data_IF_599298742230
#
_entry.id   IF_599298742230
#
_cell.length_a   1.000
_cell.length_b   1.000
_cell.length_c   1.000
_cell.angle_alpha   90.00
_cell.angle_beta   90.00
_cell.angle_gamma   90.00
#
_symmetry.space_group_name_H-M   'P 1'
#
loop_
_entity.id
_entity.type
_entity.pdbx_description
1 polymer ?
#
# COMPACT_ATOMS: atom_id res chain seq x y z
N UNK A 1 32.23 -3.51 58.23
CA UNK A 1 31.20 -2.41 58.76
C UNK A 1 31.18 -0.99 57.29
N UNK A 2 30.42 -0.80 56.45
CA UNK A 2 29.54 -1.33 56.51
C UNK A 2 29.38 -1.23 55.31
N UNK A 3 28.70 -2.11 53.44
CA UNK A 3 27.47 -1.71 52.78
C UNK A 3 26.35 -1.18 53.08
N UNK A 4 25.77 -0.55 52.20
CA UNK A 4 24.60 -1.41 51.34
C UNK A 4 24.77 -0.75 50.55
N UNK A 5 24.19 -1.31 49.14
CA UNK A 5 23.88 -1.58 47.59
C UNK A 5 22.46 -1.15 48.15
N UNK A 6 21.72 -0.32 46.92
CA UNK A 6 20.50 -0.99 46.30
C UNK A 6 19.95 0.62 45.42
N UNK A 7 20.73 0.34 44.02
CA UNK A 7 19.99 1.06 42.74
C UNK A 7 20.83 0.31 41.51
N UNK A 8 21.01 -1.38 41.63
CA UNK A 8 21.43 -1.96 40.52
C UNK A 8 20.08 -3.10 39.99
N UNK A 9 19.14 -3.13 40.50
CA UNK A 9 17.92 -3.94 40.28
C UNK A 9 17.00 -3.15 39.72
N UNK A 10 16.98 -3.67 38.11
CA UNK A 10 15.89 -3.62 37.50
C UNK A 10 16.26 -3.67 35.90
N UNK A 11 17.36 -4.54 35.28
CA UNK A 11 17.50 -4.64 33.62
C UNK A 11 17.67 -5.91 33.80
N UNK A 12 16.90 -7.22 33.67
CA UNK A 12 16.58 -8.13 33.24
C UNK A 12 15.91 -8.04 32.41
N UNK A 13 15.79 -7.71 31.24
CA UNK A 13 15.26 -8.30 30.20
C UNK A 13 14.89 -9.35 29.20
N UNK A 14 14.91 -10.24 30.24
CA UNK A 14 13.97 -11.78 29.92
C UNK A 14 15.00 -12.72 29.86
N UNK A 15 15.40 -13.40 30.50
CA UNK A 15 16.25 -14.58 30.94
C UNK A 15 16.18 -15.35 30.00
N UNK A 16 17.04 -16.13 29.75
CA UNK A 16 17.35 -17.39 29.12
C UNK A 16 16.68 -18.13 29.10
N UNK A 17 15.72 -18.87 28.85
CA UNK A 17 14.27 -19.53 28.14
C UNK A 17 15.18 -19.86 26.52
N UNK A 18 14.96 -21.39 26.20
CA UNK A 18 15.74 -21.48 25.20
C UNK A 18 14.19 -21.26 24.38
N UNK A 19 14.18 -19.72 23.44
CA UNK A 19 13.13 -19.36 22.76
C UNK A 19 12.88 -20.63 22.01
N UNK A 20 12.06 -21.11 21.74
CA UNK A 20 11.90 -21.69 20.15
C UNK A 20 12.11 -20.72 18.69
N UNK A 21 13.26 -21.38 18.40
CA UNK A 21 13.44 -20.21 17.29
C UNK A 21 12.47 -20.19 15.94
N UNK A 22 11.83 -21.28 16.02
CA UNK A 22 10.13 -20.89 15.31
C UNK A 22 9.37 -20.23 15.41
N UNK A 23 8.71 -19.99 16.95
CA UNK A 23 7.96 -19.63 17.23
C UNK A 23 8.07 -17.97 16.78
N UNK A 24 9.65 -17.87 17.69
CA UNK A 24 10.45 -16.60 17.34
C UNK A 24 10.12 -15.79 16.24
N UNK A 25 10.43 -16.79 15.22
CA UNK A 25 10.31 -16.15 13.80
C UNK A 25 9.04 -16.06 13.16
N UNK A 26 8.18 -17.08 13.56
CA UNK A 26 6.40 -16.65 13.10
C UNK A 26 5.89 -15.66 14.04
N UNK A 27 6.24 -15.30 15.25
CA UNK A 27 5.61 -14.25 15.47
C UNK A 27 6.32 -12.88 14.82
N UNK A 28 7.31 -12.67 14.83
CA UNK A 28 8.16 -11.35 14.25
C UNK A 28 7.45 -11.14 12.50
N UNK A 29 7.21 -12.27 11.97
CA UNK A 29 6.62 -12.21 10.54
C UNK A 29 5.32 -11.70 10.72
N UNK A 30 4.15 -12.34 11.85
CA UNK A 30 2.88 -11.80 12.25
C UNK A 30 3.53 -10.36 12.51
N UNK A 31 4.49 -9.63 13.02
CA UNK A 31 4.54 -7.89 13.49
C UNK A 31 4.60 -7.60 12.11
N UNK A 32 5.53 -8.06 11.72
CA UNK A 32 6.17 -7.27 10.17
C UNK A 32 4.60 -7.21 9.24
N UNK A 33 4.04 -8.03 9.11
CA UNK A 33 2.61 -8.17 8.16
C UNK A 33 1.90 -6.96 8.94
N UNK A 34 1.41 -7.33 9.89
CA UNK A 34 0.26 -6.19 10.96
C UNK A 34 0.86 -5.24 10.80
N UNK A 35 2.09 -4.91 11.00
CA UNK A 35 2.50 -2.98 11.12
C UNK A 35 2.45 -2.57 9.44
N UNK A 36 3.35 -3.83 8.58
CA UNK A 36 2.83 -2.85 7.42
C UNK A 36 1.72 -2.73 6.63
N UNK A 37 0.77 -3.34 7.26
CA UNK A 37 -0.59 -3.33 6.76
C UNK A 37 -1.71 -2.02 7.24
N UNK A 38 -0.83 -1.84 8.68
CA UNK A 38 -1.26 -0.62 9.43
C UNK A 38 -0.73 0.61 8.82
N UNK A 39 0.48 0.33 8.19
CA UNK A 39 0.96 1.29 8.14
C UNK A 39 0.46 2.23 6.46
N UNK A 40 0.32 0.95 5.43
CA UNK A 40 -0.14 1.55 4.42
C UNK A 40 -1.98 1.44 4.62
N UNK A 41 -2.91 1.30 5.59
CA UNK A 41 -4.04 1.62 5.72
C UNK A 41 -3.90 3.13 6.01
N UNK A 42 -3.12 3.78 6.96
CA UNK A 42 -2.62 4.85 7.42
C UNK A 42 -2.30 5.87 6.44
N UNK A 43 -1.60 5.48 5.62
CA UNK A 43 -1.27 6.37 4.57
C UNK A 43 -2.38 6.68 2.96
N UNK A 44 -3.38 5.83 3.02
CA UNK A 44 -4.48 5.44 2.32
C UNK A 44 -5.19 6.44 2.60
N UNK A 45 -5.57 6.53 3.93
CA UNK A 45 -7.04 6.93 4.92
C UNK A 45 -6.48 8.14 4.55
N UNK A 46 -5.24 8.97 4.99
CA UNK A 46 -4.63 10.27 5.22
C UNK A 46 -5.24 10.91 4.05
N UNK A 47 -4.39 10.08 2.92
CA UNK A 47 -4.80 10.90 1.27
C UNK A 47 -5.95 10.92 1.08
N UNK A 48 -7.18 10.00 1.21
CA UNK A 48 -8.10 10.01 0.49
C UNK A 48 -9.25 11.19 1.77
N UNK A 49 -8.38 11.56 2.71
CA UNK A 49 -8.96 12.27 3.74
C UNK A 49 -9.12 13.92 3.20
N UNK A 50 -7.64 14.36 3.30
CA UNK A 50 -6.70 15.31 3.15
C UNK A 50 -7.05 15.43 1.85
N UNK A 51 -6.50 14.74 0.63
CA UNK A 51 -6.98 14.87 -0.86
C UNK A 51 -5.62 16.32 -1.75
N UNK A 52 -4.64 16.00 -1.28
CA UNK A 52 -3.19 17.31 -1.23
C UNK A 52 -3.23 17.54 -3.04
N UNK A 53 -3.46 16.46 -3.59
CA UNK A 53 -3.62 16.57 -5.06
C UNK A 53 -4.66 17.03 -5.62
N UNK A 54 -5.74 18.04 -5.04
CA UNK A 54 -6.54 18.36 -5.69
C UNK A 54 -6.17 20.31 -5.37
N UNK A 55 -6.77 21.18 -6.12
CA UNK A 55 -6.45 22.34 -5.81
C UNK A 55 -8.09 23.13 -4.69
N UNK A 56 -7.60 24.10 -4.09
CA UNK A 56 -9.07 24.14 -3.32
C UNK A 56 -10.19 25.14 -4.32
N UNK A 57 -10.14 25.42 -5.17
CA UNK A 57 -11.03 25.14 -6.32
C UNK A 57 -12.35 23.88 -7.00
N UNK A 58 -11.16 23.03 -6.35
CA UNK A 58 -11.97 21.67 -7.13
C UNK A 58 -12.25 20.71 -5.76
N UNK A 59 -11.72 21.10 -4.49
CA UNK A 59 -12.41 20.86 -3.54
C UNK A 59 -14.06 21.51 -3.32
N UNK A 60 -14.18 22.35 -3.87
CA UNK A 60 -15.14 23.20 -3.59
C UNK A 60 -16.31 22.50 -4.94
N UNK A 61 -15.98 22.09 -5.96
CA UNK A 61 -16.53 21.40 -7.13
C UNK A 61 -16.90 20.06 -6.63
N UNK A 62 -16.04 19.05 -6.02
CA UNK A 62 -16.23 17.91 -5.62
C UNK A 62 -17.62 17.84 -4.39
N UNK A 63 -17.53 18.56 -3.59
CA UNK A 63 -18.02 19.12 -2.22
C UNK A 63 -19.70 19.10 -3.14
N UNK A 64 -20.18 20.06 -4.25
CA UNK A 64 -20.85 20.20 -5.01
C UNK A 64 -21.45 18.94 -5.77
N UNK A 65 -20.20 17.73 -6.41
CA UNK A 65 -20.59 17.08 -7.13
C UNK A 65 -20.84 15.94 -6.63
N UNK A 66 -20.61 15.96 -5.33
CA UNK A 66 -20.90 14.47 -4.45
C UNK A 66 -22.40 14.17 -4.22
N UNK A 67 -23.06 15.76 -4.73
CA UNK A 67 -24.80 15.17 -4.47
C UNK A 67 -25.23 15.06 -5.98
N UNK A 68 -24.37 14.90 -6.88
CA UNK A 68 -24.44 14.83 -8.40
C UNK A 68 -23.79 13.31 -8.58
N UNK A 69 -24.29 11.94 -8.50
CA UNK A 69 -24.88 11.53 -9.55
C UNK A 69 -24.85 9.49 -8.99
N UNK A 70 -25.50 8.61 -9.38
CA UNK A 70 -26.07 7.47 -9.61
C UNK A 70 -26.94 6.88 -8.14
N UNK A 71 -27.43 7.62 -7.42
CA UNK A 71 -28.15 6.93 -6.27
C UNK A 71 -29.46 7.80 -6.35
N UNK A 72 -28.48 9.24 -6.03
CA UNK A 72 -29.75 10.04 -5.33
C UNK A 72 -30.51 10.75 -6.50
N UNK A 73 -30.28 10.43 -8.17
CA UNK A 73 -31.26 10.97 -8.95
C UNK A 73 -32.33 9.74 -9.55
N UNK A 74 -31.90 8.86 -9.35
CA UNK A 74 -33.29 7.12 -9.55
C UNK A 74 -33.52 7.10 -7.91
N UNK A 75 -33.41 7.63 -6.83
CA UNK A 75 -34.36 8.10 -6.08
C UNK A 75 -34.73 9.14 -6.11
N UNK A 76 -34.51 10.29 -6.59
CA UNK A 76 -35.53 11.49 -6.93
C UNK A 76 -36.51 11.08 -7.81
N UNK A 77 -36.02 10.41 -9.33
CA UNK A 77 -37.19 10.20 -10.04
C UNK A 77 -37.97 8.92 -9.67
N UNK A 78 -37.77 8.32 -8.78
CA UNK A 78 -38.66 7.21 -8.11
C UNK A 78 -39.83 7.68 -7.08
N UNK A 79 -38.82 8.67 -6.63
CA UNK A 79 -39.89 9.48 -5.36
C UNK A 79 -40.64 10.77 -6.22
N UNK A 80 -40.48 11.33 -7.34
CA UNK A 80 -41.49 12.06 -7.78
C UNK A 80 -42.83 11.07 -8.39
N UNK A 81 -42.37 9.48 -8.86
CA UNK A 81 -43.16 8.89 -9.23
C UNK A 81 -43.97 8.08 -8.36
N UNK A 82 -44.06 8.22 -7.15
CA UNK A 82 -44.32 7.71 -6.02
C UNK A 82 -45.63 8.36 -5.29
N UNK A 83 -44.92 9.84 -5.50
CA UNK A 83 -45.82 10.50 -5.20
C UNK A 83 -47.40 10.66 -6.27
N UNK A 84 -47.40 10.54 -7.26
CA UNK A 84 -48.50 10.23 -8.11
C UNK A 84 -49.14 9.31 -8.21
N UNK A 85 -48.77 8.28 -7.48
CA UNK A 85 -49.18 6.92 -7.20
C UNK A 85 -50.01 6.58 -5.63
N UNK A 86 -49.50 7.29 -5.06
CA UNK A 86 -50.35 7.41 -3.30
C UNK A 86 -50.50 5.83 -3.01
N UNK A 87 -48.59 5.47 -2.96
CA UNK A 87 -47.76 4.48 -2.16
C UNK A 87 -47.45 4.85 -0.72
N UNK A 88 -47.46 3.50 0.03
CA UNK A 88 -46.98 3.63 1.88
C UNK A 88 -45.39 3.82 1.68
N UNK A 89 -44.60 5.14 2.19
CA UNK A 89 -43.69 5.24 2.34
C UNK A 89 -42.72 4.27 3.13
N UNK A 90 -43.39 3.21 3.86
CA UNK A 90 -42.75 1.75 4.44
C UNK A 90 -42.06 1.15 3.41
N UNK A 91 -43.17 0.93 2.28
CA UNK A 91 -42.75 0.25 1.25
C UNK A 91 -41.61 1.03 0.43
N UNK A 92 -41.38 1.83 0.59
CA UNK A 92 -40.27 3.21 -0.38
C UNK A 92 -38.61 2.87 0.63
N UNK A 93 -38.96 2.93 1.92
CA UNK A 93 -37.39 2.50 2.79
C UNK A 93 -37.44 1.15 2.43
N UNK A 94 -38.08 -0.10 2.53
CA UNK A 94 -37.82 -1.57 2.42
C UNK A 94 -37.15 -1.47 0.82
N UNK A 95 -37.60 -0.99 -0.42
CA UNK A 95 -37.03 -0.90 -1.26
C UNK A 95 -35.44 -0.03 -1.58
N UNK A 96 -35.36 1.14 -0.80
CA UNK A 96 -34.09 1.46 -0.62
C UNK A 96 -32.92 0.40 0.15
N UNK A 97 -33.69 0.08 1.01
CA UNK A 97 -32.76 -0.43 2.08
C UNK A 97 -32.00 -1.79 1.17
N UNK A 98 -32.97 -2.70 0.26
CA UNK A 98 -32.94 -3.95 -0.18
C UNK A 98 -31.97 -3.45 -1.18
N UNK A 99 -32.04 -2.34 -2.51
CA UNK A 99 -31.35 -1.64 -3.22
C UNK A 99 -29.73 -1.80 -2.66
N UNK A 100 -29.31 -0.73 -1.55
CA UNK A 100 -28.46 -0.94 -0.73
C UNK A 100 -27.94 -2.08 -0.64
N UNK A 101 -28.66 -3.03 0.39
CA UNK A 101 -27.84 -4.21 0.51
C UNK A 101 -27.66 -4.96 -0.92
N UNK A 102 -28.17 -5.03 -1.51
CA UNK A 102 -28.05 -6.19 -3.03
C UNK A 102 -26.94 -5.17 -3.64
N UNK A 103 -26.59 -4.32 -3.21
CA UNK A 103 -25.53 -3.30 -4.49
C UNK A 103 -24.13 -3.78 -3.39
N UNK A 104 -24.17 -3.49 -2.27
CA UNK A 104 -23.25 -3.48 -0.94
C UNK A 104 -22.92 -5.38 -1.42
N UNK A 105 -23.29 -6.28 -1.03
CA UNK A 105 -23.16 -7.79 -1.42
C UNK A 105 -22.51 -7.91 -3.10
N UNK A 106 -23.21 -7.10 -3.98
CA UNK A 106 -22.47 -7.76 -4.77
C UNK A 106 -21.44 -6.69 -5.34
N UNK A 107 -20.86 -5.69 -4.55
CA UNK A 107 -20.05 -4.77 -4.51
C UNK A 107 -18.93 -5.63 -3.92
N UNK A 108 -19.11 -6.36 -2.60
CA UNK A 108 -18.45 -7.58 -2.44
C UNK A 108 -17.94 -8.80 -2.63
N UNK A 109 -18.65 -9.17 -3.93
CA UNK A 109 -18.46 -10.08 -5.06
C UNK A 109 -17.68 -9.62 -5.41
N UNK A 110 -17.45 -8.64 -6.34
CA UNK A 110 -17.17 -7.88 -7.35
C UNK A 110 -16.00 -7.79 -6.73
N UNK A 111 -15.78 -7.29 -5.65
CA UNK A 111 -14.35 -7.20 -4.81
C UNK A 111 -13.47 -8.47 -4.52
N UNK A 112 -14.33 -9.45 -4.42
CA UNK A 112 -13.58 -10.82 -4.33
C UNK A 112 -13.40 -11.19 -5.79
N UNK A 113 -14.16 -11.28 -7.02
CA UNK A 113 -13.72 -11.95 -8.14
C UNK A 113 -12.55 -11.12 -8.73
N UNK A 114 -12.20 -9.69 -8.33
CA UNK A 114 -11.68 -8.94 -9.07
C UNK A 114 -10.09 -9.39 -8.19
N UNK A 115 -10.12 -9.53 -6.85
CA UNK A 115 -8.81 -9.33 -6.12
C UNK A 115 -8.48 -11.05 -6.41
N UNK A 116 -9.21 -11.95 -6.02
CA UNK A 116 -9.27 -13.33 -6.47
C UNK A 116 -8.66 -13.85 -7.40
N UNK A 117 -8.90 -12.83 -9.37
CA UNK A 117 -8.77 -13.22 -9.98
C UNK A 117 -7.29 -12.82 -10.77
N UNK A 118 -7.02 -11.23 -10.43
CA UNK A 118 -6.23 -10.60 -10.24
C UNK A 118 -4.76 -11.48 -9.29
N UNK A 119 -5.07 -11.63 -8.16
CA UNK A 119 -4.03 -12.82 -7.48
C UNK A 119 -3.87 -13.97 -8.16
N UNK A 120 -4.96 -15.10 -8.34
CA UNK A 120 -4.61 -16.30 -9.08
C UNK A 120 -5.19 -15.78 -10.92
N UNK A 121 -4.30 -15.52 -11.44
CA UNK A 121 -4.34 -15.61 -13.11
C UNK A 121 -4.70 -16.64 -13.85
N UNK A 122 -5.68 -16.51 -14.58
CA UNK A 122 -6.09 -17.89 -15.20
C UNK A 122 -4.62 -18.19 -15.90
N UNK A 123 -3.65 -17.66 -16.04
CA UNK A 123 -2.23 -18.06 -16.94
C UNK A 123 -1.06 -17.17 -16.08
N UNK A 124 0.01 -17.87 -16.33
CA UNK A 124 1.20 -17.51 -15.96
C UNK A 124 1.87 -16.49 -16.86
N UNK A 125 1.50 -16.15 -17.91
CA UNK A 125 1.63 -15.18 -18.92
C UNK A 125 1.22 -13.88 -19.03
N UNK A 126 -0.10 -14.43 -18.70
CA UNK A 126 -1.12 -13.09 -18.84
C UNK A 126 -1.10 -11.95 -17.89
N UNK A 127 -0.69 -12.05 -17.04
CA UNK A 127 -0.30 -10.60 -16.04
C UNK A 127 0.39 -9.77 -16.49
N UNK A 128 2.08 -9.90 -17.53
CA UNK A 128 2.93 -9.83 -17.50
C UNK A 128 2.36 -8.69 -18.45
N UNK A 129 1.18 -8.79 -19.19
CA UNK A 129 0.72 -7.72 -20.49
C UNK A 129 -1.03 -7.50 -20.17
N UNK A 130 -1.46 -7.64 -19.03
CA UNK A 130 -2.68 -7.52 -19.03
C UNK A 130 -3.36 -8.32 -17.61
N UNK A 131 -4.47 -6.83 -17.45
CA UNK A 131 -5.39 -7.16 -15.82
C UNK A 131 -6.40 -7.51 -16.39
N UNK A 132 -7.21 -8.85 -15.33
CA UNK A 132 -8.66 -8.64 -15.45
C UNK A 132 -9.61 -7.62 -15.14
N UNK A 133 -10.92 -7.23 -15.56
CA UNK A 133 -12.08 -6.56 -14.92
C UNK A 133 -12.85 -6.92 -15.61
N UNK A 134 -13.60 -7.23 -13.92
CA UNK A 134 -14.90 -7.59 -14.14
C UNK A 134 -16.00 -6.56 -14.07
N UNK A 135 -16.66 -6.24 -14.93
CA UNK A 135 -17.92 -5.50 -14.97
C UNK A 135 -19.02 -6.26 -14.63
N UNK A 136 -20.08 -5.94 -13.85
CA UNK A 136 -21.18 -6.11 -13.79
C UNK A 136 -22.53 -5.32 -14.67
N UNK A 137 -23.22 -5.58 -15.27
CA UNK A 137 -24.32 -4.99 -15.90
C UNK A 137 -25.56 -5.85 -15.50
N UNK A 138 -26.83 -4.77 -15.09
CA UNK A 138 -28.09 -4.84 -14.63
C UNK A 138 -29.07 -5.82 -15.82
N UNK A 139 -28.97 -7.33 -15.77
CA UNK A 139 -30.03 -7.75 -17.08
C UNK A 139 -31.32 -7.60 -16.44
N UNK A 140 -32.15 -5.89 -17.13
CA UNK A 140 -33.66 -5.93 -16.74
C UNK A 140 -34.58 -7.07 -17.46
N UNK A 141 -35.24 -6.79 -16.91
CA UNK A 141 -36.30 -8.19 -17.09
C UNK A 141 -36.86 -7.25 -18.77
N UNK A 142 -36.88 -7.77 -19.86
CA UNK A 142 -37.49 -6.82 -20.68
C UNK A 142 -38.82 -7.00 -21.53
N UNK A 143 -39.95 -8.16 -20.59
CA UNK A 143 -41.05 -8.32 -20.72
C UNK A 143 -41.89 -8.06 -20.07
N UNK A 144 -41.34 -7.85 -18.64
CA UNK A 144 -42.86 -7.45 -17.27
C UNK A 144 -41.68 -6.42 -16.49
N UNK A 145 -41.77 -5.09 -16.64
CA UNK A 145 -41.41 -4.01 -15.67
C UNK A 145 -42.11 -4.08 -14.06
N UNK A 146 -43.30 -4.69 -14.00
CA UNK A 146 -43.73 -4.70 -12.87
C UNK A 146 -43.52 -5.48 -11.74
N UNK A 147 -42.52 -6.36 -12.21
CA UNK A 147 -41.86 -7.36 -11.58
C UNK A 147 -41.25 -6.83 -10.61
N UNK A 148 -40.72 -5.54 -10.89
CA UNK A 148 -39.51 -5.13 -10.31
C UNK A 148 -40.39 -4.43 -9.15
N UNK A 149 -41.71 -4.20 -9.02
CA UNK A 149 -42.17 -3.78 -8.04
C UNK A 149 -42.97 -4.69 -6.75
N UNK A 150 -42.68 -6.00 -7.28
CA UNK A 150 -42.55 -7.19 -6.29
C UNK A 150 -41.77 -6.80 -4.82
N UNK A 151 -42.08 -7.74 -4.11
CA UNK A 151 -41.42 -7.38 -3.13
C UNK A 151 -40.16 -8.44 -3.02
N UNK A 152 -39.99 -9.85 -3.67
CA UNK A 152 -39.26 -10.74 -4.17
C UNK A 152 -38.23 -10.61 -5.03
N UNK A 153 -38.09 -9.23 -5.70
CA UNK A 153 -37.79 -9.17 -7.00
C UNK A 153 -36.06 -9.60 -6.68
N UNK A 154 -35.66 -10.31 -7.57
CA UNK A 154 -34.08 -10.25 -7.50
C UNK A 154 -33.53 -9.93 -8.99
N UNK A 155 -32.54 -8.97 -8.60
CA UNK A 155 -32.30 -8.34 -9.91
C UNK A 155 -31.14 -9.24 -10.38
N UNK A 156 -30.64 -9.51 -11.63
CA UNK A 156 -30.23 -10.48 -12.42
C UNK A 156 -29.18 -9.50 -12.98
N UNK A 157 -27.51 -10.08 -12.50
CA UNK A 157 -26.65 -9.56 -12.67
C UNK A 157 -25.56 -10.72 -13.44
N UNK A 158 -24.96 -9.85 -15.09
CA UNK A 158 -24.27 -10.20 -15.87
C UNK A 158 -22.94 -10.04 -15.67
N UNK A 159 -22.31 -10.94 -15.07
CA UNK A 159 -20.45 -10.11 -15.06
C UNK A 159 -20.08 -10.90 -16.58
N UNK A 160 -19.52 -9.78 -16.82
CA UNK A 160 -19.02 -9.52 -17.99
C UNK A 160 -17.27 -9.59 -17.71
N UNK A 161 -16.36 -10.06 -17.97
CA UNK A 161 -15.23 -9.82 -18.02
C UNK A 161 -13.99 -9.26 -19.25
N UNK A 162 -13.88 -8.70 -18.68
CA UNK A 162 -12.78 -7.49 -20.05
C UNK A 162 -11.26 -7.27 -19.65
N UNK A 163 -10.34 -7.80 -20.37
CA UNK A 163 -8.97 -7.56 -20.07
C UNK A 163 -8.79 -6.43 -20.86
N UNK A 164 -8.03 -5.51 -19.48
CA UNK A 164 -6.84 -4.24 -20.52
C UNK A 164 -5.77 -4.82 -20.54
N UNK A 165 -5.04 -4.07 -21.41
CA UNK A 165 -3.81 -4.14 -21.81
C UNK A 165 -2.87 -3.46 -20.91
N UNK A 166 -2.97 -3.96 -19.51
CA UNK A 166 -2.05 -2.69 -18.65
C UNK A 166 -1.68 -4.11 -17.50
N UNK A 167 -0.35 -4.20 -17.57
CA UNK A 167 0.65 -5.50 -16.73
C UNK A 167 -0.26 -5.41 -14.88
N UNK A 168 -0.56 -6.84 -14.86
CA UNK A 168 -1.26 -7.30 -13.54
C UNK A 168 -0.06 -7.25 -12.36
N UNK A 169 0.08 -6.30 -11.84
CA UNK A 169 1.65 -6.28 -10.67
C UNK A 169 0.76 -7.04 -9.74
N UNK A 170 0.10 -6.89 -9.13
CA UNK A 170 -0.06 -8.46 -7.73
C UNK A 170 -0.59 -9.09 -8.58
N UNK A 171 -0.79 -10.12 -9.80
CA UNK A 171 -0.91 -11.14 -9.89
C UNK A 171 0.83 -11.76 -10.18
N UNK A 172 1.40 -11.07 -10.69
CA UNK A 172 2.76 -11.39 -11.06
C UNK A 172 3.34 -11.78 -9.40
N UNK A 173 3.28 -10.73 -8.33
CA UNK A 173 4.06 -10.97 -7.71
C UNK A 173 3.08 -12.15 -6.51
N UNK A 174 2.11 -12.45 -6.37
CA UNK A 174 1.68 -13.91 -6.20
C UNK A 174 2.00 -14.82 -6.80
N UNK A 175 2.36 -14.41 -8.16
CA UNK A 175 2.20 -15.97 -8.31
C UNK A 175 4.47 -16.05 -8.41
N UNK A 176 5.31 -15.27 -8.39
CA UNK A 176 6.30 -14.94 -7.39
C UNK A 176 6.67 -15.60 -6.71
N UNK A 177 5.97 -15.17 -5.35
CA UNK A 177 5.55 -16.25 -4.41
C UNK A 177 5.28 -17.50 -3.96
N UNK A 178 4.10 -17.32 -5.00
CA UNK A 178 3.99 -18.89 -4.82
C UNK A 178 5.17 -20.08 -5.48
N UNK A 179 5.81 -19.45 -6.49
CA UNK A 179 7.00 -20.39 -7.16
C UNK A 179 8.13 -20.45 -6.13
N UNK A 180 8.62 -19.24 -5.48
CA UNK A 180 9.41 -19.22 -4.64
C UNK A 180 9.23 -20.23 -3.09
N UNK A 181 7.71 -20.59 -3.04
CA UNK A 181 7.03 -21.09 -1.94
C UNK A 181 8.10 -22.75 -2.70
N UNK A 182 7.50 -23.18 -3.74
CA UNK A 182 7.73 -24.38 -3.96
C UNK A 182 8.74 -24.73 -4.50
N UNK A 183 9.54 -23.94 -5.05
CA UNK A 183 11.24 -24.06 -4.93
C UNK A 183 11.64 -24.49 -3.41
N UNK A 184 11.38 -24.06 -2.27
CA UNK A 184 11.59 -24.10 -1.34
C UNK A 184 11.31 -25.71 -0.47
N UNK A 185 10.15 -26.10 -0.99
CA UNK A 185 9.69 -27.25 -0.71
C UNK A 185 9.95 -28.39 -1.60
N UNK A 186 10.52 -28.05 -2.60
CA UNK A 186 11.66 -29.04 -3.20
C UNK A 186 13.30 -29.82 -3.03
N UNK A 187 13.30 -28.67 -2.05
CA UNK A 187 14.58 -28.91 -1.52
C UNK A 187 15.62 -27.97 -2.16
N UNK A 188 16.56 -27.19 -1.41
CA UNK A 188 17.93 -26.86 -2.60
C UNK A 188 18.53 -27.62 -3.80
N UNK A 189 18.49 -28.55 -3.25
CA UNK A 189 19.81 -30.15 -4.19
C UNK A 189 18.62 -29.89 -5.45
N UNK A 190 17.43 -30.17 -5.76
CA UNK A 190 16.47 -30.52 -7.04
C UNK A 190 16.54 -29.40 -8.00
N UNK A 191 16.74 -27.82 -6.89
CA UNK A 191 16.12 -26.83 -7.28
C UNK A 191 17.52 -25.43 -7.83
N UNK A 192 18.72 -25.84 -7.69
CA UNK A 192 19.33 -25.43 -7.74
C UNK A 192 19.37 -24.74 -8.75
N UNK A 193 19.67 -25.26 -10.10
CA UNK A 193 19.59 -24.62 -11.49
C UNK A 193 18.73 -23.25 -11.70
N UNK A 194 17.46 -23.73 -11.03
CA UNK A 194 16.62 -22.55 -11.45
C UNK A 194 16.90 -21.48 -10.37
N UNK A 195 17.25 -21.82 -9.11
CA UNK A 195 17.54 -20.47 -7.86
C UNK A 195 18.76 -19.80 -8.56
N UNK A 196 19.85 -20.64 -9.38
CA UNK A 196 21.23 -19.90 -9.83
C UNK A 196 20.99 -19.15 -11.19
N UNK A 197 20.46 -19.32 -12.06
CA UNK A 197 19.40 -19.16 -13.25
C UNK A 197 18.48 -17.38 -12.38
N UNK A 198 17.77 -17.27 -11.72
CA UNK A 198 16.73 -16.71 -11.56
C UNK A 198 17.98 -15.56 -10.21
N UNK A 199 18.88 -16.11 -9.66
CA UNK A 199 19.66 -15.15 -9.17
C UNK A 199 20.32 -14.12 -10.32
N UNK A 200 21.29 -15.19 -11.41
CA UNK A 200 21.98 -14.50 -12.26
C UNK A 200 20.87 -13.36 -12.83
N UNK A 201 20.08 -13.85 -13.02
CA UNK A 201 18.08 -13.38 -13.75
C UNK A 201 18.58 -11.59 -13.23
N UNK A 202 18.22 -11.90 -11.96
CA UNK A 202 18.06 -10.56 -10.96
C UNK A 202 19.18 -9.64 -11.00
N UNK A 203 20.53 -10.63 -10.72
CA UNK A 203 22.01 -9.83 -10.97
C UNK A 203 21.84 -8.84 -12.57
N UNK A 204 21.44 -9.18 -13.61
CA UNK A 204 21.33 -8.80 -14.60
C UNK A 204 20.81 -8.02 -14.66
N UNK A 205 19.68 -7.90 -14.83
CA UNK A 205 18.77 -6.59 -14.58
C UNK A 205 18.73 -6.02 -13.92
N UNK A 206 19.50 -5.79 -12.55
CA UNK A 206 20.08 -5.04 -11.79
C UNK A 206 21.28 -4.30 -11.98
N UNK A 207 22.04 -4.97 -12.60
CA UNK A 207 23.13 -4.12 -13.51
C UNK A 207 22.50 -3.51 -14.70
N UNK A 208 21.50 -3.44 -15.34
CA UNK A 208 21.09 -2.75 -17.16
C UNK A 208 19.96 -1.70 -16.20
N UNK A 209 19.50 -1.83 -14.82
CA UNK A 209 18.93 -0.70 -14.27
C UNK A 209 20.03 -0.08 -13.45
N UNK A 210 21.19 -0.06 -13.00
CA UNK A 210 22.53 0.99 -12.80
C UNK A 210 22.92 1.70 -13.81
N UNK A 211 22.81 1.14 -14.73
CA UNK A 211 23.50 1.78 -16.28
C UNK A 211 22.50 3.17 -16.33
N UNK A 212 20.63 2.20 -16.82
CA UNK A 212 20.15 3.74 -16.99
C UNK A 212 20.02 4.45 -15.62
N UNK A 213 20.41 4.29 -14.24
CA UNK A 213 20.41 5.44 -13.27
C UNK A 213 21.81 6.34 -13.38
N UNK A 214 22.60 6.21 -14.04
CA UNK A 214 23.79 6.99 -14.72
C UNK A 214 23.19 8.08 -15.66
N UNK A 215 22.02 7.87 -16.26
CA UNK A 215 21.83 8.31 -17.48
C UNK A 215 20.58 9.59 -16.49
N UNK A 216 19.34 8.17 -15.61
CA UNK A 216 18.60 9.38 -15.12
C UNK A 216 18.55 11.15 -14.98
N UNK A 217 19.73 11.31 -14.26
CA UNK A 217 19.43 13.09 -14.02
C UNK A 217 19.37 13.41 -15.14
N UNK A 218 20.26 13.52 -16.09
CA UNK A 218 19.94 13.68 -17.17
C UNK A 218 18.29 13.92 -18.05
N UNK A 219 17.65 12.86 -17.98
CA UNK A 219 16.46 12.19 -18.06
C UNK A 219 15.55 13.02 -17.60
N UNK A 220 15.65 13.14 -16.35
CA UNK A 220 14.80 13.58 -15.16
C UNK A 220 14.61 15.20 -15.50
N UNK A 221 16.17 15.85 -15.32
CA UNK A 221 16.29 17.70 -15.98
C UNK A 221 15.12 17.92 -16.99
N UNK A 222 15.37 17.24 -18.02
CA UNK A 222 15.42 17.21 -19.30
C UNK A 222 13.20 17.30 -19.37
N UNK A 223 12.80 16.35 -18.22
CA UNK A 223 11.80 16.24 -18.63
C UNK A 223 10.81 17.27 -17.20
N UNK A 224 11.73 17.50 -16.11
CA UNK A 224 11.23 18.53 -15.42
C UNK A 224 11.11 20.21 -16.06
N UNK A 225 12.03 20.37 -17.05
CA UNK A 225 11.66 21.11 -17.68
C UNK A 225 10.78 21.37 -18.53
N UNK A 226 11.01 20.16 -19.05
CA UNK A 226 9.85 20.25 -20.83
C UNK A 226 8.04 20.06 -19.88
N UNK A 227 7.72 20.09 -18.66
CA UNK A 227 6.53 19.63 -18.00
C UNK A 227 6.65 21.01 -17.61
N UNK A 228 7.22 21.52 -16.93
CA UNK A 228 7.51 22.60 -15.71
C UNK A 228 7.11 24.07 -17.15
N UNK A 229 7.16 23.56 -18.61
CA UNK A 229 7.09 24.16 -19.36
C UNK A 229 5.53 24.23 -20.22
N UNK A 230 5.14 23.26 -19.44
CA UNK A 230 3.53 23.00 -20.43
C UNK A 230 2.60 22.92 -18.94
N UNK A 231 3.06 23.42 -17.89
CA UNK A 231 2.16 23.37 -16.62
C UNK A 231 1.52 25.23 -17.07
N UNK A 232 0.61 25.49 -17.00
CA UNK A 232 -0.16 27.08 -16.42
C UNK A 232 0.07 27.48 -15.02
N UNK A 233 0.52 26.98 -14.07
CA UNK A 233 1.13 27.49 -12.66
C UNK A 233 1.39 26.80 -11.51
N UNK A 234 2.97 27.10 -12.07
CA UNK A 234 3.93 26.37 -11.39
C UNK A 234 3.84 26.58 -9.64
N UNK A 235 3.43 27.72 -9.20
CA UNK A 235 3.13 28.08 -8.04
C UNK A 235 2.22 26.67 -7.15
N UNK A 236 0.81 26.57 -8.18
CA UNK A 236 0.30 25.74 -7.59
C UNK A 236 0.20 24.21 -7.63
N UNK A 237 0.54 23.40 -8.35
CA UNK A 237 2.13 22.64 -8.13
C UNK A 237 2.94 22.23 -7.13
N UNK A 238 3.13 23.60 -6.94
CA UNK A 238 4.57 23.12 -5.50
C UNK A 238 4.16 22.99 -4.25
N UNK A 239 2.48 23.87 -4.09
CA UNK A 239 1.67 24.01 -2.93
C UNK A 239 1.06 22.59 -2.58
N UNK A 240 1.18 21.93 -3.79
CA UNK A 240 -0.07 20.72 -3.51
C UNK A 240 1.66 19.66 -3.03
N UNK A 241 2.23 19.88 -3.80
CA UNK A 241 3.21 19.31 -3.59
C UNK A 241 3.95 19.03 -2.09
N UNK A 242 3.86 20.44 -1.80
CA UNK A 242 3.84 20.85 -0.18
C UNK A 242 3.69 20.40 0.66
N UNK A 243 2.30 20.30 0.45
CA UNK A 243 0.76 19.83 1.47
C UNK A 243 1.75 18.03 1.79
N UNK A 244 1.70 17.50 0.18
CA UNK A 244 1.75 16.11 0.22
C UNK A 244 2.90 15.67 1.12
N UNK A 245 4.22 16.42 0.85
CA UNK A 245 5.16 15.84 1.36
C UNK A 245 4.95 16.45 2.98
N UNK A 246 4.32 17.52 3.54
CA UNK A 246 3.83 17.94 5.00
C UNK A 246 3.49 16.53 5.39
N UNK A 247 1.95 15.94 4.12
CA UNK A 247 1.29 14.38 4.78
C UNK A 247 2.42 13.34 5.12
N UNK A 248 2.87 13.34 4.37
CA UNK A 248 4.03 12.56 4.36
C UNK A 248 4.83 12.48 5.74
N UNK A 249 5.31 13.47 6.08
CA UNK A 249 5.65 13.33 7.04
C UNK A 249 5.05 13.00 8.44
N UNK A 250 3.80 13.85 8.29
CA UNK A 250 2.95 13.72 8.96
C UNK A 250 2.41 12.67 9.76
N UNK A 251 2.34 11.65 8.84
CA UNK A 251 1.90 10.02 8.74
C UNK A 251 3.33 9.54 9.35
N UNK A 252 4.46 9.14 9.27
CA UNK A 252 5.73 8.82 9.61
C UNK A 252 5.64 9.32 11.08
N UNK A 253 5.43 10.49 11.31
CA UNK A 253 5.35 11.22 12.80
C UNK A 253 4.39 10.34 13.55
N UNK A 254 3.23 10.18 12.95
CA UNK A 254 2.32 9.43 13.79
C UNK A 254 2.57 7.63 13.85
N UNK A 255 3.36 7.24 12.88
CA UNK A 255 3.60 5.62 13.22
C UNK A 255 4.88 5.82 13.82
N UNK A 256 5.51 6.76 14.09
CA UNK A 256 6.86 6.42 14.78
C UNK A 256 6.46 6.96 16.41
N UNK A 257 5.83 7.93 16.62
CA UNK A 257 5.49 9.14 17.79
C UNK A 257 4.40 8.04 18.39
N UNK A 258 3.86 7.57 17.90
CA UNK A 258 2.01 7.33 18.60
C UNK A 258 2.49 5.74 18.17
N UNK A 259 2.12 4.68 16.94
CA UNK A 259 1.56 3.94 16.76
C UNK A 259 2.79 2.72 17.50
N UNK A 260 4.05 3.28 16.82
CA UNK A 260 4.76 2.08 17.89
C UNK A 260 4.93 2.08 19.28
N UNK A 261 4.95 3.44 19.81
CA UNK A 261 4.88 3.25 21.05
C UNK A 261 3.88 3.01 22.15
N UNK A 262 2.47 3.17 21.35
CA UNK A 262 1.60 2.39 21.64
C UNK A 262 1.35 1.12 21.65
N UNK A 263 1.91 0.59 20.52
CA UNK A 263 1.98 -1.21 20.28
C UNK A 263 2.38 -1.85 21.45
N UNK A 264 3.71 -1.33 21.69
CA UNK A 264 4.97 -1.62 22.72
C UNK A 264 4.68 -1.13 23.67
N UNK A 265 4.17 -0.64 24.19
CA UNK A 265 3.77 -0.17 25.78
C UNK A 265 2.09 -1.46 25.98
N UNK A 266 1.64 -1.58 25.01
CA UNK A 266 0.69 -2.16 25.18
C UNK A 266 0.96 -4.07 25.21
N UNK A 267 1.89 -4.08 24.55
CA UNK A 267 2.70 -6.12 24.57
C UNK A 267 3.57 -5.78 25.55
N UNK A 268 4.31 -5.01 25.76
CA UNK A 268 5.16 -5.34 27.34
C UNK A 268 5.58 -4.62 28.57
N UNK A 269 4.61 -3.39 28.49
CA UNK A 269 4.29 -2.29 29.43
C UNK A 269 5.28 -1.38 29.49
N UNK A 270 6.44 -1.33 28.42
CA UNK A 270 7.54 -0.80 28.68
C UNK A 270 7.70 0.42 27.66
N UNK A 271 8.40 1.53 28.34
CA UNK A 271 8.28 2.63 27.58
C UNK A 271 9.23 3.00 25.94
N UNK A 272 8.72 2.95 25.26
CA UNK A 272 9.72 3.05 23.97
C UNK A 272 10.13 4.29 24.02
N UNK A 273 10.13 5.29 24.46
CA UNK A 273 10.87 6.38 24.00
C UNK A 273 12.68 6.35 25.42
N UNK A 274 13.04 4.70 25.81
CA UNK A 274 13.86 5.03 26.66
C UNK A 274 14.56 3.93 25.18
N UNK A 275 13.90 2.94 24.61
CA UNK A 275 14.73 2.63 23.37
C UNK A 275 15.26 3.39 22.46
N UNK A 276 13.84 4.54 22.34
CA UNK A 276 14.98 5.70 21.18
C UNK A 276 15.93 6.05 21.20
N UNK A 277 16.56 6.41 22.79
CA UNK A 277 17.27 6.66 23.68
C UNK A 277 18.81 5.98 23.04
N UNK A 278 18.83 4.92 23.36
CA UNK A 278 19.19 3.65 23.30
C UNK A 278 19.71 3.30 21.93
N UNK A 279 18.60 3.56 20.64
CA UNK A 279 19.18 3.11 19.32
C UNK A 279 19.26 4.44 18.80
N UNK A 280 19.77 5.61 19.43
CA UNK A 280 19.58 7.48 19.27
C UNK A 280 21.19 7.15 17.78
N UNK A 281 22.31 6.25 17.94
CA UNK A 281 23.36 6.57 16.95
C UNK A 281 22.71 5.54 16.08
N UNK A 282 21.77 4.73 15.78
CA UNK A 282 21.81 4.17 14.52
C UNK A 282 20.21 4.99 13.55
N UNK A 283 19.36 5.46 14.37
CA UNK A 283 18.39 6.71 13.90
C UNK A 283 19.73 7.60 13.07
N UNK A 284 20.43 8.52 13.86
CA UNK A 284 21.66 9.58 13.42
C UNK A 284 22.30 8.71 11.68
N UNK A 285 22.81 7.44 11.93
CA UNK A 285 23.11 6.80 11.24
C UNK A 285 22.46 6.60 10.04
N UNK A 286 21.25 6.07 10.16
CA UNK A 286 19.89 6.15 9.05
C UNK A 286 19.26 7.31 8.36
N UNK A 287 19.52 8.43 9.35
CA UNK A 287 19.21 9.79 8.61
C UNK A 287 20.33 10.10 7.94
N UNK A 288 21.73 10.09 8.30
CA UNK A 288 22.84 10.56 7.38
C UNK A 288 23.39 9.79 6.27
N UNK A 289 22.64 8.10 5.70
CA UNK A 289 23.29 7.20 5.13
C UNK A 289 22.12 6.63 4.43
N UNK A 290 20.72 6.97 4.35
CA UNK A 290 19.52 7.16 3.78
C UNK A 290 19.64 5.60 3.42
N UNK A 291 20.34 4.40 4.27
CA UNK A 291 20.07 2.60 3.80
C UNK A 291 19.78 2.31 5.29
N UNK A 292 19.28 1.23 5.09
CA UNK A 292 19.22 0.46 5.89
C UNK A 292 20.51 -0.69 5.95
N UNK A 293 20.71 -1.20 4.65
CA UNK A 293 22.11 -1.55 5.02
C UNK A 293 23.33 -1.13 5.37
N UNK A 294 23.42 -0.21 5.80
CA UNK A 294 24.19 0.54 6.35
C UNK A 294 24.32 0.70 7.67
N UNK A 295 23.32 1.00 8.11
CA UNK A 295 22.62 1.18 9.13
C UNK A 295 22.53 -0.17 10.37
N UNK A 296 22.33 -1.51 9.50
CA UNK A 296 21.74 -2.19 10.39
C UNK A 296 23.12 -2.74 11.42
N UNK A 297 24.54 -2.68 11.07
CA UNK A 297 25.35 -2.98 12.03
C UNK A 297 25.40 -2.39 13.03
N UNK A 298 25.10 -0.79 13.17
CA UNK A 298 25.08 0.09 13.66
C UNK A 298 23.70 -0.58 15.19
N UNK A 299 22.68 -0.57 14.40
CA UNK A 299 21.56 -1.08 15.07
C UNK A 299 21.85 -2.21 16.01
N UNK A 300 22.54 -3.37 15.23
CA UNK A 300 23.09 -4.50 16.03
C UNK A 300 23.71 -4.22 17.38
N UNK A 301 24.78 -3.59 16.95
CA UNK A 301 25.28 -3.03 18.21
C UNK A 301 24.73 -2.07 19.26
N UNK A 302 23.76 -1.44 19.00
CA UNK A 302 23.11 -0.50 20.42
C UNK A 302 22.01 -1.33 20.24
N UNK A 303 21.43 -2.50 20.00
CA UNK A 303 20.30 -3.46 20.63
C UNK A 303 21.30 -5.06 21.56
N UNK A 304 22.10 -5.26 21.07
CA UNK A 304 23.04 -5.79 22.12
C UNK A 304 23.74 -5.23 23.41
N UNK A 305 24.18 -3.78 22.96
CA UNK A 305 25.33 -3.50 24.28
C UNK A 305 24.19 -2.35 24.74
N UNK A 306 22.82 -1.60 24.40
CA UNK A 306 22.51 -0.86 25.13
C UNK A 306 20.76 -1.03 25.50
N UNK A 307 20.34 -2.04 24.66
CA UNK A 307 19.48 -2.62 24.76
C UNK A 307 19.17 -3.86 25.46
N UNK A 308 20.22 -4.45 25.84
CA UNK A 308 20.25 -5.71 26.45
C UNK A 308 19.84 -6.98 25.36
N UNK A 309 19.44 -7.07 24.85
CA UNK A 309 18.16 -7.83 23.84
C UNK A 309 19.37 -8.88 23.35
N UNK A 310 19.54 -10.06 23.58
CA UNK A 310 20.08 -11.61 23.51
C UNK A 310 20.67 -11.71 21.72
N UNK A 311 22.18 -11.47 21.49
CA UNK A 311 22.58 -11.45 20.63
C UNK A 311 21.94 -12.38 19.28
N UNK A 312 21.44 -13.34 19.85
CA UNK A 312 20.96 -14.56 19.11
C UNK A 312 19.90 -13.82 18.60
N UNK A 313 18.80 -13.41 19.32
CA UNK A 313 17.81 -12.54 18.65
C UNK A 313 18.01 -11.43 17.48
N UNK A 314 19.08 -10.76 18.18
CA UNK A 314 19.05 -9.34 17.22
C UNK A 314 19.92 -10.00 16.16
N UNK A 315 21.13 -10.86 15.96
CA UNK A 315 21.35 -11.70 14.53
C UNK A 315 20.84 -12.47 13.91
N UNK A 316 19.50 -12.68 14.36
CA UNK A 316 18.71 -13.47 13.64
C UNK A 316 17.38 -12.65 13.12
N UNK A 317 16.59 -11.67 13.61
CA UNK A 317 15.71 -11.26 13.48
C UNK A 317 16.49 -9.61 13.10
N UNK A 318 16.78 -8.97 13.23
CA UNK A 318 17.33 -7.84 12.81
C UNK A 318 17.84 -7.57 11.09
N UNK A 319 18.53 -8.42 10.83
CA UNK A 319 18.83 -8.76 9.34
C UNK A 319 17.68 -9.23 8.40
N UNK A 320 16.71 -10.06 9.22
CA UNK A 320 15.55 -10.63 8.45
C UNK A 320 14.48 -9.19 8.65
N UNK A 321 13.89 -8.48 9.51
CA UNK A 321 13.72 -7.03 9.24
C UNK A 321 14.07 -5.99 8.61
N UNK A 322 15.34 -6.12 8.31
CA UNK A 322 16.02 -5.07 7.01
C UNK A 322 15.12 -5.27 5.67
N UNK A 323 15.26 -6.22 5.27
CA UNK A 323 14.32 -6.60 3.98
C UNK A 323 12.85 -7.53 3.99
N UNK A 324 12.54 -7.70 5.03
CA UNK A 324 10.40 -7.94 5.16
C UNK A 324 10.25 -6.87 5.62
N UNK A 325 10.08 -5.84 6.33
CA UNK A 325 9.55 -4.93 7.50
C UNK A 325 9.78 -3.72 6.91
N UNK A 326 9.41 -3.53 5.28
CA UNK A 326 9.72 -2.03 4.91
C UNK A 326 8.56 -1.06 5.16
N UNK A 327 7.82 -0.31 6.26
CA UNK A 327 6.84 -0.10 6.33
C UNK A 327 7.01 1.37 6.03
N UNK A 328 8.13 1.97 5.49
CA UNK A 328 8.23 3.42 4.63
C UNK A 328 7.61 3.31 3.32
N UNK A 329 7.82 1.69 2.82
CA UNK A 329 7.26 1.25 1.19
C UNK A 329 5.96 0.89 1.48
N UNK A 330 5.51 0.89 2.33
CA UNK A 330 3.94 0.35 2.62
C UNK A 330 3.25 1.52 2.66
N UNK A 331 4.04 2.21 3.67
CA UNK A 331 2.82 3.95 3.56
C UNK A 331 3.16 4.40 1.95
N UNK A 332 4.42 4.75 1.68
CA UNK A 332 5.00 5.62 0.75
C UNK A 332 4.04 5.80 -0.67
N UNK A 333 4.33 4.40 -1.26
CA UNK A 333 4.23 4.41 -2.83
C UNK A 333 2.51 4.49 -2.64
N UNK A 334 1.54 4.04 -1.98
CA UNK A 334 0.36 4.48 -2.22
C UNK A 334 0.02 5.45 -2.07
N UNK A 335 0.58 6.66 -1.10
CA UNK A 335 0.34 7.63 -0.98
C UNK A 335 1.00 8.55 -2.23
N UNK A 336 1.75 7.87 -3.17
CA UNK A 336 2.43 9.01 -4.15
C UNK A 336 0.88 8.68 -5.29
N UNK A 337 0.67 7.05 -5.34
CA UNK A 337 -0.07 6.58 -6.27
C UNK A 337 -1.51 7.27 -5.85
N UNK A 338 -1.67 7.45 -4.91
CA UNK A 338 -2.97 8.24 -4.78
C UNK A 338 -2.75 9.71 -5.25
N UNK A 339 -2.34 10.63 -4.65
CA UNK A 339 -1.65 11.90 -4.95
C UNK A 339 -1.68 11.83 -6.71
N UNK A 340 -0.64 11.12 -7.61
CA UNK A 340 -0.92 10.88 -8.91
C UNK A 340 -2.35 10.96 -9.44
N UNK A 341 -3.33 9.93 -9.05
CA UNK A 341 -4.24 9.47 -9.47
C UNK A 341 -5.25 11.31 -9.21
N UNK A 342 -5.18 12.16 -7.52
CA UNK A 342 -5.79 13.28 -7.30
C UNK A 342 -5.54 14.38 -8.40
N UNK A 343 -4.29 14.56 -8.98
CA UNK A 343 -3.13 15.59 -9.80
C UNK A 343 -4.05 15.33 -11.23
N UNK A 344 -4.15 14.56 -11.56
CA UNK A 344 -4.91 13.71 -13.07
C UNK A 344 -6.76 13.74 -12.67
N UNK A 345 -7.21 14.18 -11.84
CA UNK A 345 -8.45 14.18 -11.70
C UNK A 345 -8.97 12.04 -11.94
N UNK A 346 -8.45 11.57 -11.50
CA UNK A 346 -9.19 10.37 -11.94
C UNK A 346 -9.49 9.89 -10.65
N UNK A 347 -10.71 9.35 -10.17
CA UNK A 347 -11.37 8.78 -9.18
C UNK A 347 -10.84 7.40 -8.79
N UNK A 348 -10.78 7.25 -7.80
CA UNK A 348 -9.83 6.10 -6.99
C UNK A 348 -11.32 5.16 -6.65
N UNK A 349 -11.69 4.06 -7.21
CA UNK A 349 -12.69 2.85 -6.84
C UNK A 349 -12.05 2.58 -5.46
N UNK A 350 -12.86 2.41 -4.16
CA UNK A 350 -12.53 1.57 -2.90
C UNK A 350 -12.05 0.51 -3.36
N UNK A 351 -12.51 -0.41 -4.37
CA UNK A 351 -11.70 -1.33 -4.44
C UNK A 351 -10.62 -1.52 -4.66
N UNK A 352 -10.04 -0.45 -5.63
CA UNK A 352 -8.50 -0.26 -6.09
C UNK A 352 -8.18 0.55 -4.87
N UNK A 353 -8.40 1.05 -3.87
CA UNK A 353 -7.45 1.50 -2.31
C UNK A 353 -7.19 0.00 -2.10
N UNK A 354 -8.27 -1.12 -1.29
CA UNK A 354 -8.36 -2.19 -0.85
C UNK A 354 -6.46 -3.20 -1.37
N UNK A 355 -7.01 -3.06 -2.70
CA UNK A 355 -5.78 -3.97 -4.15
C UNK A 355 -5.00 -2.96 -3.73
N UNK A 356 -4.95 -1.64 -3.95
CA UNK A 356 -3.92 -0.99 -3.31
C UNK A 356 -2.99 -0.80 -2.23
N UNK A 357 -3.79 -1.19 -1.06
CA UNK A 357 -3.17 -1.42 0.29
C UNK A 357 -2.84 -3.30 0.56
N UNK A 358 -3.38 -4.14 -0.30
CA UNK A 358 -2.63 -5.46 -0.72
C UNK A 358 -1.74 -5.44 -1.23
N UNK A 359 -1.27 -5.19 -2.74
CA UNK A 359 0.06 -4.69 -3.31
C UNK A 359 1.03 -4.04 -2.21
N UNK A 360 1.04 -2.80 -1.56
CA UNK A 360 1.86 -2.46 -0.37
C UNK A 360 2.34 -3.05 0.34
N UNK A 361 1.16 -3.94 0.77
CA UNK A 361 2.04 -5.34 1.86
C UNK A 361 2.60 -6.01 0.89
N UNK A 362 2.43 -6.85 -0.25
CA UNK A 362 3.19 -7.82 -1.23
C UNK A 362 4.66 -7.10 -1.59
N UNK A 363 4.64 -6.07 -1.78
CA UNK A 363 5.49 -5.13 -2.08
C UNK A 363 6.86 -4.51 -1.26
N UNK A 364 6.55 -4.37 0.42
CA UNK A 364 6.81 -4.21 1.28
C UNK A 364 7.91 -5.60 1.79
N UNK A 365 7.33 -6.78 1.32
CA UNK A 365 8.43 -8.19 1.38
C UNK A 365 9.29 -8.00 0.11
N UNK A 366 9.22 -7.84 -0.73
CA UNK A 366 9.75 -8.00 -1.95
C UNK A 366 10.82 -6.92 -2.83
N UNK A 367 11.08 -5.99 -2.13
CA UNK A 367 11.99 -4.94 -2.27
C UNK A 367 13.33 -5.43 -1.63
N UNK A 368 14.16 -5.41 -2.60
CA UNK A 368 15.67 -5.35 -1.83
C UNK A 368 16.35 -4.30 -0.64
N UNK A 369 16.78 -4.00 -0.16
CA UNK A 369 16.96 -3.06 0.68
C UNK A 369 18.70 -2.44 -0.27
N UNK A 370 18.71 -2.55 -1.22
CA UNK A 370 19.55 -1.45 -1.83
C UNK A 370 19.43 -0.06 -2.53
N UNK A 371 20.63 0.77 -2.37
CA UNK A 371 20.24 2.14 -2.88
C UNK A 371 19.42 2.68 -3.90
N UNK A 372 18.33 3.65 -3.08
CA UNK A 372 16.93 4.01 -3.55
C UNK A 372 17.40 4.85 -5.46
N UNK A 373 17.90 4.36 -6.02
CA UNK A 373 18.22 5.50 -7.76
C UNK A 373 17.03 4.80 -8.43
N UNK A 374 16.76 3.62 -8.90
CA UNK A 374 16.28 3.20 -9.87
C UNK A 374 14.96 1.83 -9.23
N UNK A 375 15.19 1.42 -8.33
CA UNK A 375 14.45 0.84 -7.81
C UNK A 375 12.47 1.93 -7.55
N UNK A 376 13.03 3.03 -7.12
CA UNK A 376 12.09 4.00 -6.93
C UNK A 376 11.26 4.35 -7.99
N UNK A 377 11.47 4.53 -8.91
CA UNK A 377 10.68 4.94 -10.33
C UNK A 377 9.71 3.80 -11.02
N UNK A 378 10.66 2.60 -10.62
CA UNK A 378 9.71 1.30 -10.94
C UNK A 378 8.88 1.19 -10.03
N UNK A 379 9.16 1.35 -8.53
CA UNK A 379 8.26 1.55 -7.49
C UNK A 379 6.71 2.04 -7.98
N UNK A 380 7.32 3.35 -7.72
CA UNK A 380 5.98 4.36 -7.86
C UNK A 380 5.09 4.33 -9.75
N UNK A 381 5.97 3.32 -10.78
CA UNK A 381 5.15 3.18 -11.74
C UNK A 381 4.18 1.98 -11.43
N UNK A 382 4.80 0.73 -10.79
CA UNK A 382 4.20 -0.16 -10.40
C UNK A 382 2.97 0.30 -9.32
N UNK A 383 2.65 0.63 -8.30
CA UNK A 383 1.63 1.09 -7.31
C UNK A 383 1.00 2.15 -8.52
N UNK A 384 1.46 3.04 -9.71
CA UNK A 384 0.45 3.54 -10.56
C UNK A 384 -0.39 2.46 -11.10
N UNK A 385 0.12 1.53 -11.48
CA UNK A 385 -0.63 0.70 -12.70
C UNK A 385 -1.28 -0.42 -11.42
N UNK A 386 -1.61 0.00 -10.58
CA UNK A 386 -2.97 -1.07 -9.88
C UNK A 386 -4.03 -0.03 -10.08
N UNK A 387 -3.54 1.12 -9.87
CA UNK A 387 -4.90 2.23 -10.17
C UNK A 387 -5.40 2.36 -11.60
N UNK A 388 -4.26 1.83 -12.36
CA UNK A 388 -4.49 2.06 -14.10
C UNK A 388 -4.15 3.58 -14.11
N UNK A 389 -3.77 4.12 -13.23
CA UNK A 389 -3.24 5.68 -14.17
C UNK A 389 -2.44 5.65 -15.77
N UNK A 390 -2.84 6.31 -16.68
CA UNK A 390 -2.20 6.45 -17.72
C UNK A 390 -1.29 7.58 -17.50
N UNK A 391 0.04 6.98 -18.51
CA UNK A 391 0.85 8.19 -18.10
C UNK A 391 1.38 8.78 -16.92
N UNK A 392 1.58 7.94 -16.01
CA UNK A 392 2.01 8.25 -14.37
C UNK A 392 3.26 8.83 -14.39
N UNK A 393 3.95 8.55 -15.20
CA UNK A 393 5.31 9.65 -14.97
C UNK A 393 5.68 10.69 -15.10
N UNK A 394 4.69 12.15 -15.56
CA UNK A 394 4.90 13.33 -15.54
C UNK A 394 4.46 13.79 -14.15
N UNK A 395 3.86 13.17 -13.37
CA UNK A 395 3.68 14.18 -12.26
C UNK A 395 4.83 13.07 -11.31
N UNK A 396 5.15 11.76 -11.71
CA UNK A 396 6.11 11.13 -10.80
C UNK A 396 7.48 11.78 -11.22
N UNK A 397 7.64 12.50 -12.30
CA UNK A 397 9.31 13.07 -12.38
C UNK A 397 9.80 14.48 -11.04
N UNK A 398 8.27 15.04 -10.75
CA UNK A 398 8.20 16.16 -9.56
C UNK A 398 8.26 15.37 -8.44
N UNK A 399 7.65 14.19 -8.38
CA UNK A 399 7.91 13.48 -6.86
C UNK A 399 9.47 13.28 -6.80
N UNK A 400 10.02 12.53 -7.62
CA UNK A 400 11.29 12.21 -7.63
C UNK A 400 12.09 13.53 -7.43
N UNK A 401 11.79 14.31 -7.94
CA UNK A 401 13.17 15.68 -7.74
C UNK A 401 13.06 15.96 -6.32
N UNK A 402 12.20 15.50 -5.17
CA UNK A 402 12.19 15.89 -4.29
C UNK A 402 12.22 14.44 -3.05
N UNK A 403 12.47 13.60 -3.77
CA UNK A 403 12.82 12.54 -3.12
C UNK A 403 14.14 12.05 -2.84
N UNK A 404 14.92 12.37 -2.47
CA UNK A 404 16.52 13.29 -2.47
C UNK A 404 16.23 13.53 -1.14
N UNK A 405 14.85 14.33 -0.35
CA UNK A 405 14.66 14.90 1.13
C UNK A 405 14.08 13.50 2.10
N UNK A 406 13.78 12.72 1.87
CA UNK A 406 12.79 11.56 2.19
C UNK A 406 13.03 10.08 2.43
#
# INVERSE_FOLDING_TARGET
>A
MNEPNSDSEDVQLVTNEEIDPKKLLSLSLMFFVCFSLFASLLGISLMTIVKPGLNQSDMNYTIVNIDNCSIDELVEIKRKRMEKNNYHMDSFVNIIMFVYQSTFCNYLELLFLFCFRNIFPDNLLQPMFATTYTQTQIVWPKENMSQILEANFKARWKHQTTNSFKPNMIGICAMSFALGLLLKSLGVEKTRTIRLLLKETESIVSQSFQVLLNFMPIGMFLWMFAEGLRMQSISNVAIQLIYFYGLIAFSFIILWFVFYPLVLFIITGENMFRLYRMIMPAILVAIGSTSSAITLPVTMQCMVERAQVSKTIARSILPLGMTIHMNGVSLYYPMCAIFVAQMKHIEVDPIQLIVLGLFALAMSMGLPGAPAGGATLINHIAFASVIGIDNPQNIIAFILAFEWIW
#
